data_IF_146756261123
#
_entry.id   IF_146756261123
#
_cell.length_a   1.000
_cell.length_b   1.000
_cell.length_c   1.000
_cell.angle_alpha   90.00
_cell.angle_beta   90.00
_cell.angle_gamma   90.00
#
_symmetry.space_group_name_H-M   'P 1'
#
loop_
_entity.id
_entity.type
_entity.pdbx_description
1 polymer ?
#
# COMPACT_ATOMS: atom_id res chain seq x y z
N UNK A 1 28.68 -19.53 -39.09
CA UNK A 1 29.46 -18.71 -38.16
C UNK A 1 28.52 -17.24 -38.17
N UNK A 2 27.58 -17.27 -37.29
CA UNK A 2 26.78 -16.07 -36.22
C UNK A 2 27.13 -16.45 -35.36
N UNK A 3 27.79 -15.52 -34.55
CA UNK A 3 28.10 -15.65 -32.97
C UNK A 3 27.09 -15.25 -32.27
N UNK A 4 26.19 -16.32 -30.68
CA UNK A 4 25.37 -15.69 -30.16
C UNK A 4 25.96 -14.91 -29.10
N UNK A 5 26.44 -13.55 -29.30
CA UNK A 5 26.97 -12.42 -28.12
C UNK A 5 26.12 -10.85 -29.10
N UNK A 6 24.61 -10.94 -28.41
CA UNK A 6 24.02 -10.06 -28.30
C UNK A 6 22.99 -10.27 -27.72
N UNK A 7 22.63 -10.68 -26.32
CA UNK A 7 21.83 -10.63 -25.87
C UNK A 7 22.11 -10.33 -24.41
N UNK A 8 22.66 -9.41 -23.95
CA UNK A 8 22.60 -8.84 -22.80
C UNK A 8 21.36 -8.84 -22.28
N UNK A 9 20.76 -10.12 -21.37
CA UNK A 9 20.04 -9.97 -20.46
C UNK A 9 20.04 -9.10 -19.42
N UNK A 10 19.16 -8.12 -19.71
CA UNK A 10 18.79 -7.14 -18.82
C UNK A 10 18.42 -8.00 -17.41
N UNK A 11 19.13 -8.34 -16.18
CA UNK A 11 18.94 -9.01 -15.39
C UNK A 11 17.79 -8.05 -14.69
N UNK A 12 16.47 -7.92 -14.59
CA UNK A 12 16.10 -7.10 -13.83
C UNK A 12 15.84 -6.52 -12.68
N UNK A 13 16.70 -5.65 -12.47
CA UNK A 13 17.08 -5.03 -11.61
C UNK A 13 16.26 -5.34 -10.07
N UNK A 14 16.84 -5.39 -8.54
CA UNK A 14 16.34 -5.78 -7.59
C UNK A 14 15.81 -4.05 -7.12
N UNK A 15 14.75 -4.39 -6.89
CA UNK A 15 13.54 -3.08 -6.07
C UNK A 15 14.69 -2.41 -5.31
N UNK A 16 15.52 -3.06 -4.39
CA UNK A 16 16.37 -2.00 -3.89
C UNK A 16 17.30 -1.31 -4.49
N UNK A 17 17.74 -2.10 -5.83
CA UNK A 17 18.84 -1.08 -6.23
C UNK A 17 18.38 0.38 -7.15
N UNK A 18 17.09 0.47 -7.52
CA UNK A 18 16.46 1.24 -7.87
C UNK A 18 16.53 2.82 -6.85
N UNK A 19 17.17 2.83 -5.83
CA UNK A 19 17.34 3.89 -4.72
C UNK A 19 19.34 3.94 -4.77
N UNK A 20 19.98 4.90 -5.72
CA UNK A 20 21.35 4.61 -5.64
C UNK A 20 22.03 6.36 -5.58
N UNK A 21 23.14 6.64 -5.07
CA UNK A 21 24.06 7.63 -4.63
C UNK A 21 24.69 7.94 -5.74
N UNK A 22 24.46 9.10 -6.11
CA UNK A 22 25.76 9.84 -7.10
C UNK A 22 26.49 10.71 -6.67
N UNK A 23 26.21 11.65 -5.38
CA UNK A 23 27.59 12.21 -4.64
C UNK A 23 26.86 12.21 -3.26
N UNK A 24 27.27 13.21 -2.76
CA UNK A 24 26.59 14.17 -1.89
C UNK A 24 25.41 13.91 -0.83
N UNK A 25 25.20 14.79 -2.06
CA UNK A 25 23.65 15.86 -1.94
C UNK A 25 22.75 15.11 -3.31
N UNK A 26 22.89 14.57 -4.04
CA UNK A 26 22.47 13.70 -4.83
C UNK A 26 22.42 12.33 -5.07
N UNK A 27 20.35 11.47 -5.43
CA UNK A 27 20.73 10.50 -5.63
C UNK A 27 19.98 9.78 -6.70
N UNK A 28 20.54 8.54 -7.19
CA UNK A 28 19.85 8.37 -8.95
C UNK A 28 18.41 7.60 -8.24
N UNK A 29 17.21 7.45 -8.42
CA UNK A 29 15.83 6.87 -8.23
C UNK A 29 15.48 6.47 -9.87
N UNK A 30 15.66 5.01 -9.54
CA UNK A 30 15.46 4.20 -10.62
C UNK A 30 16.41 4.91 -12.11
N UNK A 31 16.48 4.72 -13.32
CA UNK A 31 16.73 5.14 -14.28
C UNK A 31 16.96 6.68 -14.46
N UNK A 32 15.17 7.21 -14.21
CA UNK A 32 14.71 8.48 -14.67
C UNK A 32 15.19 9.69 -13.70
N UNK A 33 15.09 9.30 -12.34
CA UNK A 33 14.83 10.60 -11.79
C UNK A 33 15.81 10.79 -10.94
N UNK A 34 16.15 12.14 -10.41
CA UNK A 34 17.33 12.72 -9.32
C UNK A 34 16.43 13.07 -8.06
N UNK A 35 16.79 13.34 -7.25
CA UNK A 35 16.50 13.64 -6.08
C UNK A 35 18.19 14.13 -5.45
N UNK A 36 17.86 15.71 -5.78
CA UNK A 36 18.75 16.75 -5.08
C UNK A 36 18.34 17.13 -3.59
N UNK A 37 18.93 16.81 -2.51
CA UNK A 37 19.10 18.05 -1.13
C UNK A 37 19.65 19.34 -1.53
N UNK A 38 19.32 20.28 -1.26
CA UNK A 38 19.21 22.08 -1.27
C UNK A 38 18.97 22.45 -0.27
N UNK A 39 19.27 23.79 0.11
CA UNK A 39 19.41 24.48 0.88
C UNK A 39 17.88 25.17 0.79
N UNK A 40 17.17 25.66 -0.28
CA UNK A 40 16.32 25.91 -1.19
C UNK A 40 15.43 25.15 -1.77
N UNK A 41 13.96 25.53 -1.69
CA UNK A 41 13.38 24.70 -2.82
C UNK A 41 13.53 24.76 -4.33
N UNK A 42 14.09 23.43 -4.94
CA UNK A 42 13.88 23.86 -6.28
C UNK A 42 13.02 24.23 -7.26
N UNK A 43 12.89 23.55 -8.79
CA UNK A 43 12.48 23.90 -9.38
C UNK A 43 11.26 22.75 -10.04
N UNK A 44 11.36 21.68 -9.64
CA UNK A 44 10.60 20.35 -9.35
C UNK A 44 9.90 20.51 -8.19
N UNK A 45 9.16 19.05 -8.19
CA UNK A 45 8.66 18.79 -6.83
C UNK A 45 9.23 18.58 -5.76
N UNK A 46 8.67 19.53 -4.90
CA UNK A 46 9.92 19.59 -3.58
C UNK A 46 9.45 19.62 -1.99
N UNK A 47 10.07 19.59 -1.32
CA UNK A 47 9.46 19.14 0.43
C UNK A 47 10.97 19.43 0.95
N UNK A 48 10.43 19.92 2.51
CA UNK A 48 11.46 19.78 3.30
C UNK A 48 11.98 18.53 4.37
N UNK A 49 12.82 18.48 4.41
CA UNK A 49 13.42 17.08 5.45
C UNK A 49 13.26 17.77 6.99
N UNK A 50 13.64 16.48 7.77
CA UNK A 50 12.98 16.87 9.00
C UNK A 50 14.22 17.83 9.57
N UNK A 51 15.65 18.06 9.16
CA UNK A 51 16.56 18.45 9.39
C UNK A 51 16.31 19.77 8.76
N UNK A 52 15.51 20.22 7.83
CA UNK A 52 15.39 22.08 7.69
C UNK A 52 15.81 21.81 6.19
N UNK A 53 16.89 20.93 6.06
CA UNK A 53 17.43 21.02 4.05
C UNK A 53 15.71 20.66 3.51
N UNK A 54 15.95 21.01 1.87
CA UNK A 54 14.95 20.95 1.15
C UNK A 54 15.15 19.84 -0.15
N UNK A 55 14.24 18.87 0.00
CA UNK A 55 14.48 17.85 -1.28
C UNK A 55 13.50 17.99 -2.55
N UNK A 56 14.46 18.06 -3.28
CA UNK A 56 13.85 17.89 -5.15
C UNK A 56 13.91 16.90 -5.57
N UNK A 57 12.67 16.63 -6.71
CA UNK A 57 13.20 15.61 -7.60
C UNK A 57 12.83 16.11 -9.23
N UNK A 58 14.09 16.13 -10.02
CA UNK A 58 13.99 16.66 -11.01
C UNK A 58 14.27 14.91 -11.85
N UNK A 59 13.70 15.11 -13.14
CA UNK A 59 14.60 14.25 -14.75
C UNK A 59 15.84 13.99 -14.88
N UNK A 60 16.27 12.63 -14.65
CA UNK A 60 17.76 12.36 -14.74
C UNK A 60 18.38 12.90 -16.44
N UNK A 61 19.36 13.38 -16.37
CA UNK A 61 19.89 13.30 -17.94
C UNK A 61 20.13 11.79 -18.52
N UNK A 62 19.83 11.79 -19.73
CA UNK A 62 20.26 10.57 -20.51
C UNK A 62 21.88 10.45 -21.58
N UNK A 63 22.46 9.38 -20.93
CA UNK A 63 22.79 8.68 -19.86
C UNK A 63 22.45 8.73 -18.68
N UNK A 64 21.76 8.28 -17.65
CA UNK A 64 21.52 8.42 -16.09
C UNK A 64 22.87 8.72 -15.54
N UNK A 65 23.87 9.50 -14.43
CA UNK A 65 24.75 9.53 -13.68
C UNK A 65 25.42 8.45 -13.60
N UNK A 66 26.70 8.11 -13.40
CA UNK A 66 27.13 7.42 -12.57
C UNK A 66 26.80 7.33 -10.84
N UNK A 67 26.37 6.20 -10.24
CA UNK A 67 25.63 5.84 -8.90
C UNK A 67 26.08 4.32 -8.56
N UNK A 68 26.03 4.67 -7.41
CA UNK A 68 26.45 3.46 -5.95
C UNK A 68 25.07 2.99 -5.45
N UNK A 69 25.23 1.96 -5.07
CA UNK A 69 24.67 1.58 -4.12
C UNK A 69 24.38 2.35 -2.70
N UNK A 70 23.21 2.70 -2.22
CA UNK A 70 23.21 3.09 -1.06
C UNK A 70 23.16 2.24 0.23
N UNK A 71 24.48 2.22 1.46
CA UNK A 71 24.53 1.23 2.05
C UNK A 71 22.79 1.39 3.37
N UNK A 72 22.33 -0.01 3.32
CA UNK A 72 21.66 0.00 3.79
C UNK A 72 21.22 0.71 5.75
N UNK A 73 20.29 1.51 5.87
CA UNK A 73 19.88 2.38 6.75
C UNK A 73 21.16 3.68 6.83
N UNK A 74 22.22 4.12 6.65
CA UNK A 74 22.51 5.09 6.22
C UNK A 74 22.06 6.17 5.40
N UNK A 75 21.12 7.10 5.73
CA UNK A 75 20.67 8.62 5.68
C UNK A 75 19.20 8.21 5.23
N UNK A 76 18.52 7.31 4.85
CA UNK A 76 17.46 7.12 4.46
C UNK A 76 17.10 5.60 4.59
N UNK A 77 15.90 5.31 6.03
CA UNK A 77 16.13 4.06 6.20
C UNK A 77 14.83 3.48 5.28
N UNK A 78 15.31 2.62 4.92
CA UNK A 78 14.01 1.50 4.63
C UNK A 78 13.01 0.91 5.29
N UNK A 79 11.61 1.84 5.44
CA UNK A 79 10.87 1.38 6.48
C UNK A 79 9.64 0.36 6.05
N UNK A 80 9.76 -0.30 5.01
CA UNK A 80 8.82 -0.89 4.44
C UNK A 80 9.95 -1.99 2.98
N UNK A 81 9.78 -3.06 3.22
CA UNK A 81 10.18 -3.70 2.08
C UNK A 81 9.78 -5.26 1.61
N UNK A 82 9.74 -5.56 0.34
CA UNK A 82 9.21 -7.44 -0.28
C UNK A 82 10.30 -6.94 -0.92
N UNK A 83 11.16 -8.32 -1.29
CA UNK A 83 12.37 -8.64 -1.58
C UNK A 83 12.17 -8.77 -2.74
N UNK A 84 11.09 -8.71 -3.45
CA UNK A 84 11.04 -8.57 -4.66
C UNK A 84 10.11 -8.23 -5.59
N UNK A 85 9.43 -7.22 -4.77
CA UNK A 85 8.11 -6.56 -5.99
C UNK A 85 7.97 -5.26 -4.86
N UNK A 86 8.77 -4.42 -3.88
CA UNK A 86 8.58 -2.93 -3.48
C UNK A 86 9.61 -2.87 -2.38
N UNK A 87 10.07 -1.20 -2.29
CA UNK A 87 10.78 -1.12 -1.30
C UNK A 87 10.01 0.39 -0.99
N UNK A 88 10.03 0.96 0.34
CA UNK A 88 9.87 2.40 0.38
C UNK A 88 10.82 3.01 1.35
N UNK A 89 11.43 3.96 1.36
CA UNK A 89 12.20 5.11 1.70
C UNK A 89 11.77 5.74 2.05
N UNK A 90 12.17 6.19 3.58
CA UNK A 90 12.06 7.70 4.02
C UNK A 90 12.82 8.73 4.00
N UNK A 91 12.46 9.94 3.09
CA UNK A 91 12.77 10.94 2.39
C UNK A 91 13.08 12.35 3.56
N UNK A 92 12.90 12.02 4.70
CA UNK A 92 12.42 12.36 5.75
C UNK A 92 10.80 12.96 5.84
N UNK A 93 10.23 13.74 5.48
CA UNK A 93 8.70 14.16 5.01
C UNK A 93 7.89 13.96 4.15
N UNK A 94 8.61 13.01 3.56
CA UNK A 94 7.89 12.46 2.44
C UNK A 94 8.58 10.70 2.41
N UNK A 95 8.16 10.03 1.98
CA UNK A 95 8.14 8.25 1.72
C UNK A 95 8.24 8.28 0.09
N UNK A 96 9.52 7.64 -0.53
CA UNK A 96 9.38 7.24 -2.10
C UNK A 96 9.19 5.83 -1.90
N UNK A 97 8.47 5.33 -2.90
CA UNK A 97 7.56 4.09 -2.98
C UNK A 97 8.00 3.56 -4.37
N UNK A 98 9.10 2.63 -4.41
CA UNK A 98 9.15 1.91 -6.15
C UNK A 98 8.65 0.75 -5.42
N UNK A 99 7.89 0.41 -6.53
CA UNK A 99 6.80 -1.23 -6.55
C UNK A 99 7.39 -1.82 -8.03
N UNK A 100 7.37 -2.65 -8.51
CA UNK A 100 7.87 -3.49 -9.47
C UNK A 100 6.20 -3.24 -10.56
N UNK A 101 6.01 -3.25 -11.94
CA UNK A 101 4.72 -3.07 -12.47
C UNK A 101 3.76 -4.44 -12.90
N UNK A 102 5.45 -5.45 -12.80
CA UNK A 102 4.54 -7.07 -13.37
C UNK A 102 3.89 -7.29 -12.34
N UNK A 103 2.76 -7.96 -13.04
CA UNK A 103 1.36 -8.35 -12.87
C UNK A 103 0.19 -6.81 -11.96
N UNK A 104 1.06 -6.08 -12.65
CA UNK A 104 0.02 -4.36 -11.74
C UNK A 104 0.07 -3.49 -12.99
N UNK A 105 0.40 -3.79 -14.03
CA UNK A 105 0.26 -2.71 -15.49
C UNK A 105 -0.84 -1.85 -15.47
N UNK A 106 -2.07 -3.26 -15.46
CA UNK A 106 -3.38 -2.84 -15.67
C UNK A 106 -4.62 -2.06 -14.42
N UNK A 107 -3.84 -2.25 -12.84
CA UNK A 107 -4.17 -2.20 -11.88
C UNK A 107 -4.26 -0.82 -11.69
N UNK A 108 -5.27 0.03 -10.94
CA UNK A 108 -5.43 1.52 -10.05
C UNK A 108 -4.19 1.55 -9.46
N UNK A 109 -3.26 3.04 -9.78
CA UNK A 109 -2.05 3.19 -9.64
C UNK A 109 -2.30 3.88 -8.14
N UNK A 110 -1.02 3.88 -7.07
CA UNK A 110 -1.66 4.41 -5.17
C UNK A 110 -1.91 5.99 -5.74
N UNK A 111 -0.78 6.45 -6.58
CA UNK A 111 -0.83 7.94 -7.40
C UNK A 111 -2.45 8.70 -7.31
N UNK A 112 -3.28 7.61 -8.30
CA UNK A 112 -4.88 7.70 -9.25
C UNK A 112 -5.70 8.08 -7.51
N UNK A 113 -5.34 7.00 -6.85
CA UNK A 113 -6.26 6.99 -5.88
C UNK A 113 -6.25 8.15 -4.72
N UNK A 114 -4.62 8.24 -4.31
CA UNK A 114 -4.47 9.44 -3.77
C UNK A 114 -4.87 11.40 -3.90
N UNK A 115 -4.67 10.87 -5.29
CA UNK A 115 -5.54 11.84 -6.32
C UNK A 115 -6.68 12.04 -5.88
N UNK A 116 -7.59 11.18 -6.55
CA UNK A 116 -9.18 11.11 -6.22
C UNK A 116 -9.91 11.23 -4.95
N UNK A 117 -9.31 10.93 -3.48
CA UNK A 117 -8.63 11.13 -2.67
C UNK A 117 -9.27 12.77 -1.99
N UNK A 118 -7.77 13.42 -2.42
CA UNK A 118 -7.57 14.78 -2.51
C UNK A 118 -8.82 16.17 -2.54
N UNK A 119 -9.41 15.03 -3.68
CA UNK A 119 -10.87 15.99 -3.54
C UNK A 119 -11.93 15.71 -3.02
N UNK A 120 -11.59 15.24 -2.04
CA UNK A 120 -12.74 14.50 -1.09
C UNK A 120 -12.83 15.48 0.36
N UNK A 121 -13.72 15.97 1.01
CA UNK A 121 -13.67 15.65 2.36
C UNK A 121 -13.85 14.63 3.28
N UNK A 122 -12.49 14.21 3.89
CA UNK A 122 -12.25 12.98 4.63
C UNK A 122 -12.10 13.05 6.16
N UNK A 123 -12.98 12.54 7.36
CA UNK A 123 -12.12 12.70 8.58
C UNK A 123 -10.89 12.31 9.06
N UNK A 124 -9.82 12.12 7.99
CA UNK A 124 -8.76 11.57 8.42
C UNK A 124 -7.76 12.40 7.44
N UNK A 125 -6.79 11.74 8.07
CA UNK A 125 -5.45 12.77 6.99
C UNK A 125 -4.79 11.48 5.67
N UNK A 126 -4.75 11.52 4.63
CA UNK A 126 -3.85 10.95 3.68
C UNK A 126 -2.64 11.86 2.70
N UNK A 127 -1.38 10.38 2.67
CA UNK A 127 -0.71 11.05 1.96
C UNK A 127 -1.10 12.06 0.90
N UNK A 128 0.03 12.99 0.39
CA UNK A 128 -0.54 13.94 -0.66
C UNK A 128 0.89 13.17 -1.71
N UNK A 129 0.20 13.26 -3.09
CA UNK A 129 1.34 13.12 -4.21
C UNK A 129 2.33 14.13 -4.24
N UNK A 130 2.98 13.41 -4.08
CA UNK A 130 4.26 15.17 -4.95
C UNK A 130 5.24 14.80 -6.13
N UNK A 131 5.01 13.57 -6.22
CA UNK A 131 6.13 13.11 -7.63
C UNK A 131 5.12 11.63 -7.95
N UNK A 132 5.07 11.52 -9.16
CA UNK A 132 4.91 9.93 -9.39
C UNK A 132 5.03 10.03 -10.73
N UNK A 133 5.96 9.21 -11.40
CA UNK A 133 6.46 8.70 -13.07
C UNK A 133 6.35 7.29 -12.83
N UNK A 134 7.02 6.87 -13.60
CA UNK A 134 6.34 5.29 -13.91
C UNK A 134 7.82 4.91 -15.47
N UNK A 135 8.69 3.83 -15.30
CA UNK A 135 9.51 3.73 -16.37
C UNK A 135 8.55 1.83 -16.66
N UNK A 136 9.37 1.09 -17.59
CA UNK A 136 9.33 -0.02 -17.97
C UNK A 136 8.78 -1.06 -16.96
N UNK A 137 9.96 -1.10 -16.02
CA UNK A 137 9.83 -2.04 -14.88
C UNK A 137 9.04 -1.50 -13.61
N UNK A 138 8.41 -0.48 -13.31
CA UNK A 138 8.40 -0.16 -11.75
C UNK A 138 7.93 1.50 -12.04
N UNK A 139 7.02 1.78 -10.46
CA UNK A 139 6.13 2.39 -10.54
C UNK A 139 7.42 2.79 -9.40
N UNK A 140 6.94 4.76 -9.25
CA UNK A 140 7.77 5.49 -8.56
C UNK A 140 6.57 6.60 -7.94
N UNK A 141 6.40 6.49 -6.75
CA UNK A 141 5.15 7.42 -6.35
C UNK A 141 6.21 7.87 -5.01
N UNK A 142 6.33 9.21 -4.80
CA UNK A 142 6.57 10.21 -3.72
C UNK A 142 5.71 10.56 -3.06
N UNK A 143 5.37 10.30 -1.85
CA UNK A 143 4.40 10.83 -0.71
C UNK A 143 4.59 11.89 -0.06
N UNK A 144 3.84 12.83 0.38
CA UNK A 144 3.65 13.30 2.22
C UNK A 144 4.12 12.55 3.17
N UNK A 145 4.72 12.57 4.12
CA UNK A 145 4.64 11.64 5.34
C UNK A 145 2.82 12.69 6.12
N UNK A 146 2.39 11.08 6.71
CA UNK A 146 1.45 11.07 7.53
C UNK A 146 1.53 11.78 9.17
N UNK A 147 0.95 12.61 10.10
CA UNK A 147 1.86 12.76 11.36
C UNK A 147 1.35 11.45 11.99
N UNK A 148 1.90 10.70 13.39
CA UNK A 148 2.20 10.28 14.34
C UNK A 148 3.07 8.64 13.66
N UNK A 149 2.66 7.89 14.59
CA UNK A 149 3.34 6.48 14.81
C UNK A 149 1.86 5.16 14.50
N UNK A 150 2.53 4.09 13.22
CA UNK A 150 1.66 2.88 12.70
C UNK A 150 1.24 2.45 14.00
N UNK A 151 -0.47 1.98 14.37
CA UNK A 151 -1.00 1.23 15.01
C UNK A 151 -0.19 -0.27 15.89
N UNK A 152 0.16 -0.44 14.56
CA UNK A 152 0.96 -1.51 14.74
C UNK A 152 2.51 -1.50 15.87
N UNK A 153 2.95 -0.37 15.44
CA UNK A 153 4.05 0.01 16.96
C UNK A 153 3.62 0.28 18.44
N UNK A 154 2.27 1.46 18.41
CA UNK A 154 1.69 1.67 19.29
C UNK A 154 0.95 0.67 20.05
N UNK A 155 0.58 -0.80 19.02
CA UNK A 155 -0.46 -1.58 19.97
C UNK A 155 0.14 -2.04 20.93
N UNK A 156 1.43 -2.39 21.40
CA UNK A 156 1.61 -3.47 22.32
C UNK A 156 1.34 -2.14 23.57
N UNK A 157 1.21 -1.06 23.51
CA UNK A 157 1.61 0.39 24.38
C UNK A 157 -0.12 0.58 24.83
N UNK A 158 -0.65 0.36 24.01
CA UNK A 158 -2.16 0.33 23.82
C UNK A 158 -2.98 -0.49 24.82
N UNK A 159 -3.37 0.06 25.96
CA UNK A 159 -4.82 -0.76 26.91
C UNK A 159 -6.16 -1.02 26.12
N UNK A 160 -6.83 -1.95 27.14
CA UNK A 160 -7.98 -2.77 26.18
C UNK A 160 -8.82 -1.39 25.46
N UNK A 161 -8.99 -0.38 26.16
CA UNK A 161 -10.35 0.72 25.75
C UNK A 161 -9.86 1.27 24.70
N UNK A 162 -8.01 2.25 24.37
CA UNK A 162 -7.65 2.45 23.35
C UNK A 162 -7.45 1.52 22.00
N UNK A 163 -7.57 0.34 22.23
CA UNK A 163 -7.89 -0.71 21.06
C UNK A 163 -9.32 -0.93 20.33
N UNK A 164 -9.99 -0.76 21.57
CA UNK A 164 -11.82 -0.57 21.00
C UNK A 164 -12.05 0.31 20.38
N UNK A 165 -11.19 1.89 20.72
CA UNK A 165 -11.28 2.94 20.14
C UNK A 165 -10.96 3.05 18.64
N UNK A 166 -9.91 2.33 18.65
CA UNK A 166 -9.28 2.37 17.31
C UNK A 166 -10.20 1.86 16.92
N UNK A 167 -10.51 0.57 17.17
CA UNK A 167 -11.93 -0.40 16.16
C UNK A 167 -12.87 0.39 15.57
N UNK A 168 -13.28 0.71 16.64
CA UNK A 168 -14.47 2.08 16.74
C UNK A 168 -14.32 2.97 15.72
N UNK A 169 -13.19 3.60 15.90
CA UNK A 169 -12.96 4.49 14.55
C UNK A 169 -12.38 4.06 13.58
N UNK A 170 -12.36 2.72 13.03
CA UNK A 170 -12.13 2.20 11.82
C UNK A 170 -13.89 1.96 11.22
N UNK A 171 -14.26 1.62 12.41
CA UNK A 171 -15.91 1.60 11.51
C UNK A 171 -16.73 2.57 11.32
N UNK A 172 -16.04 3.85 11.84
CA UNK A 172 -16.63 5.12 11.21
C UNK A 172 -16.08 5.44 9.96
N UNK A 173 -14.45 5.44 9.79
CA UNK A 173 -13.80 5.34 8.68
C UNK A 173 -14.77 4.32 7.65
N UNK A 174 -14.78 2.96 7.99
CA UNK A 174 -15.86 2.24 6.53
C UNK A 174 -17.00 2.56 6.31
N UNK A 175 -17.79 3.27 7.12
CA UNK A 175 -19.07 4.07 7.33
C UNK A 175 -18.56 5.58 5.74
N UNK A 176 -17.86 5.77 6.11
CA UNK A 176 -17.43 6.89 5.40
C UNK A 176 -17.17 6.82 3.64
N UNK A 177 -15.61 5.48 3.65
CA UNK A 177 -15.58 5.34 2.43
C UNK A 177 -17.09 4.40 1.73
N UNK A 178 -17.44 3.76 2.44
CA UNK A 178 -18.88 3.05 1.68
C UNK A 178 -20.19 4.13 0.86
N UNK A 179 -20.05 5.51 1.46
CA UNK A 179 -20.42 6.22 0.67
C UNK A 179 -20.40 6.78 -0.89
N UNK A 180 -18.87 6.01 -0.76
CA UNK A 180 -18.83 6.46 -2.30
C UNK A 180 -18.90 4.74 -3.43
N UNK A 181 -19.99 4.61 -5.11
CA UNK A 181 -20.32 3.59 -4.80
C UNK A 181 -19.88 3.43 -6.44
N UNK A 182 -20.11 2.32 -7.20
CA UNK A 182 -19.92 2.01 -8.41
C UNK A 182 -20.26 0.78 -8.94
N UNK A 183 -20.70 1.10 -10.04
CA UNK A 183 -21.32 -0.41 -10.89
C UNK A 183 -20.42 -1.44 -11.15
N UNK A 184 -19.12 -1.04 -10.76
CA UNK A 184 -18.23 -2.55 -11.46
C UNK A 184 -16.99 -2.52 -10.01
N UNK A 185 -16.60 -3.69 -10.24
CA UNK A 185 -15.33 -3.85 -8.59
C UNK A 185 -14.37 -3.49 -9.78
N UNK A 186 -13.81 -2.73 -9.80
CA UNK A 186 -12.48 -1.39 -10.42
C UNK A 186 -11.89 -0.96 -8.82
N UNK A 187 -10.73 -0.05 -9.43
CA UNK A 187 -10.43 1.06 -8.95
C UNK A 187 -10.99 2.39 -9.05
N UNK A 188 -10.70 3.27 -8.99
CA UNK A 188 -10.80 4.82 -9.06
C UNK A 188 -11.17 5.27 -10.44
N UNK A 189 -10.03 4.65 -11.23
CA UNK A 189 -10.33 5.21 -12.29
C UNK A 189 -10.56 4.29 -13.36
N UNK A 190 -11.45 3.12 -13.04
CA UNK A 190 -12.28 2.47 -13.85
C UNK A 190 -11.14 1.01 -14.30
N UNK A 191 -9.68 0.89 -13.67
CA UNK A 191 -8.67 -0.37 -14.23
C UNK A 191 -9.18 -1.02 -12.94
N UNK A 192 -8.15 -2.44 -13.51
CA UNK A 192 -8.21 -3.04 -12.36
C UNK A 192 -8.31 -3.16 -10.98
N UNK A 193 -8.71 -4.40 -10.48
CA UNK A 193 -7.99 -4.06 -8.62
C UNK A 193 -7.71 -4.57 -8.16
N UNK A 194 -6.46 -4.68 -8.11
CA UNK A 194 -5.33 -5.24 -7.64
C UNK A 194 -5.49 -6.55 -6.28
N UNK A 195 -6.76 -7.05 -5.97
CA UNK A 195 -6.79 -7.64 -5.16
C UNK A 195 -6.87 -9.44 -4.43
N UNK A 196 -5.57 -9.89 -4.80
CA UNK A 196 -4.89 -11.04 -4.65
C UNK A 196 -5.81 -12.15 -4.04
N UNK A 197 -6.61 -11.92 -2.86
CA UNK A 197 -7.45 -12.48 -2.04
C UNK A 197 -8.40 -13.30 -2.57
N UNK A 198 -8.94 -12.44 -4.13
CA UNK A 198 -10.00 -13.05 -4.96
C UNK A 198 -9.86 -13.78 -6.27
N UNK A 199 -8.34 -13.44 -6.44
CA UNK A 199 -7.76 -14.36 -8.02
C UNK A 199 -7.56 -15.94 -7.31
N UNK A 200 -7.72 -16.34 -8.37
CA UNK A 200 -7.72 -17.79 -8.34
C UNK A 200 -6.82 -18.63 -9.87
N UNK A 201 -6.16 -17.61 -10.18
CA UNK A 201 -5.66 -17.48 -11.84
C UNK A 201 -4.46 -18.29 -11.55
N UNK A 202 -4.02 -19.76 -12.20
CA UNK A 202 -2.91 -20.03 -11.91
C UNK A 202 -1.94 -19.85 -13.45
N UNK A 203 -2.44 -19.04 -14.44
CA UNK A 203 -1.61 -18.65 -15.04
C UNK A 203 -0.88 -17.09 -15.35
N UNK A 204 -1.09 -16.59 -13.70
CA UNK A 204 -0.65 -15.28 -13.42
C UNK A 204 -1.95 -14.64 -13.15
N UNK A 205 -1.26 -13.42 -12.53
CA UNK A 205 -2.63 -12.67 -11.75
C UNK A 205 -3.68 -12.13 -12.87
N UNK A 206 -5.05 -12.14 -12.09
CA UNK A 206 -6.37 -11.91 -13.09
C UNK A 206 -7.05 -11.00 -12.90
N UNK A 207 -6.54 -10.03 -12.35
CA UNK A 207 -7.22 -8.67 -11.36
C UNK A 207 -8.78 -7.66 -12.74
N UNK A 208 -9.15 -8.58 -13.61
CA UNK A 208 -10.01 -7.99 -14.26
C UNK A 208 -11.47 -7.89 -13.24
N UNK A 209 -12.57 -7.11 -13.60
CA UNK A 209 -13.49 -7.06 -12.86
C UNK A 209 -14.45 -8.32 -12.76
N UNK A 210 -14.41 -8.73 -14.14
CA UNK A 210 -15.16 -9.62 -14.32
C UNK A 210 -15.15 -11.17 -13.94
N UNK A 211 -13.76 -11.28 -13.65
CA UNK A 211 -12.88 -12.41 -12.94
C UNK A 211 -13.42 -12.52 -11.33
N UNK A 212 -13.08 -11.30 -10.95
CA UNK A 212 -13.04 -10.83 -9.75
C UNK A 212 -14.97 -10.72 -9.04
N UNK A 213 -15.40 -10.46 -9.99
CA UNK A 213 -16.82 -10.52 -9.61
C UNK A 213 -17.85 -11.68 -9.56
N UNK A 214 -16.70 -12.78 -10.64
CA UNK A 214 -17.19 -14.07 -10.97
C UNK A 214 -16.51 -14.84 -9.49
N UNK A 215 -15.64 -14.93 -8.48
CA UNK A 215 -15.17 -15.15 -7.16
C UNK A 215 -16.02 -14.76 -6.66
N UNK A 216 -16.56 -13.85 -6.03
CA UNK A 216 -17.32 -13.44 -5.47
C UNK A 216 -18.63 -13.71 -5.55
N UNK A 217 -19.39 -13.88 -6.39
CA UNK A 217 -20.56 -14.87 -6.85
C UNK A 217 -20.36 -15.92 -6.21
N UNK A 218 -19.41 -16.71 -7.06
CA UNK A 218 -19.31 -17.76 -6.41
C UNK A 218 -19.16 -17.99 -4.66
N UNK A 219 -18.63 -17.30 -4.08
CA UNK A 219 -18.67 -16.75 -2.74
C UNK A 219 -19.96 -16.64 -2.20
N UNK A 220 -21.31 -16.65 -2.82
CA UNK A 220 -22.23 -15.88 -2.16
C UNK A 220 -22.10 -14.70 -2.12
N UNK A 221 -21.26 -13.60 -2.44
CA UNK A 221 -22.00 -12.16 -2.11
C UNK A 221 -22.84 -11.51 -2.80
N UNK A 222 -23.27 -10.09 -3.12
CA UNK A 222 -24.13 -9.38 -3.57
C UNK A 222 -23.06 -8.50 -4.56
N UNK A 223 -23.08 -8.49 -6.06
CA UNK A 223 -22.37 -8.34 -6.69
C UNK A 223 -23.06 -6.60 -7.39
N UNK A 224 -24.25 -6.51 -7.39
CA UNK A 224 -25.27 -5.54 -8.14
C UNK A 224 -25.13 -4.45 -8.13
N UNK A 225 -23.89 -4.18 -6.42
CA UNK A 225 -23.53 -2.81 -6.20
C UNK A 225 -22.20 -3.23 -5.34
N UNK A 226 -21.21 -1.99 -5.90
CA UNK A 226 -20.02 -1.91 -5.33
C UNK A 226 -19.31 -0.86 -4.60
N UNK A 227 -19.10 -0.89 -3.13
CA UNK A 227 -18.43 0.04 -2.72
C UNK A 227 -17.36 0.60 -1.87
N UNK A 228 -16.64 1.57 -2.25
CA UNK A 228 -15.28 1.72 -1.82
C UNK A 228 -14.77 1.40 -0.71
N UNK A 229 -13.69 0.66 -0.59
CA UNK A 229 -12.98 0.36 0.93
C UNK A 229 -11.18 0.20 0.19
N UNK A 230 -10.48 0.14 1.31
CA UNK A 230 -9.14 0.45 1.23
C UNK A 230 -8.64 -0.98 1.01
N UNK A 231 -9.02 -1.81 1.39
CA UNK A 231 -8.57 -3.25 1.18
C UNK A 231 -7.62 -3.80 1.98
N UNK A 232 -6.98 -2.61 3.02
CA UNK A 232 -5.68 -3.16 3.70
C UNK A 232 -5.71 -2.28 4.98
N UNK A 233 -6.74 -1.96 5.58
CA UNK A 233 -6.97 -1.33 6.61
C UNK A 233 -5.94 -2.35 7.99
N UNK A 234 -4.90 -2.65 7.77
CA UNK A 234 -3.90 -3.38 8.81
C UNK A 234 -3.17 -2.40 9.66
N UNK A 235 -2.83 -3.16 10.80
CA UNK A 235 -1.69 -2.19 11.70
C UNK A 235 -1.01 -0.92 11.02
N UNK A 236 -0.30 -1.13 10.24
CA UNK A 236 0.82 -0.61 9.46
C UNK A 236 0.36 0.55 8.38
N UNK A 237 -1.38 0.25 8.21
CA UNK A 237 -1.68 1.49 7.36
C UNK A 237 -2.20 2.37 8.04
N UNK A 238 -2.70 2.05 9.18
CA UNK A 238 -3.47 3.28 10.08
C UNK A 238 -2.52 3.79 11.15
N UNK A 239 -2.18 5.22 11.03
CA UNK A 239 -1.48 6.34 11.84
C UNK A 239 -2.56 7.00 12.72
N UNK A 240 -1.81 6.93 14.21
CA UNK A 240 -1.98 6.75 14.97
C UNK A 240 -1.52 8.56 16.17
N UNK A 241 -2.22 9.26 16.56
CA UNK A 241 -1.22 10.21 17.44
C UNK A 241 -0.93 9.62 18.79
N UNK A 242 0.39 10.14 18.87
CA UNK A 242 1.54 10.04 20.09
C UNK A 242 0.74 10.06 21.26
N UNK A 243 0.10 10.69 21.70
CA UNK A 243 -0.44 11.15 23.31
C UNK A 243 -2.07 10.47 23.10
N UNK A 244 -2.98 10.44 22.17
CA UNK A 244 -4.09 10.45 22.40
C UNK A 244 -4.39 9.24 21.74
N UNK A 245 -3.41 8.14 20.98
CA UNK A 245 -4.09 7.19 20.46
C UNK A 245 -4.54 7.09 19.42
N UNK A 246 -5.73 8.58 18.92
CA UNK A 246 -6.49 8.21 18.45
C UNK A 246 -5.55 8.43 16.58
N UNK A 247 -6.73 7.23 15.68
CA UNK A 247 -6.37 7.24 14.65
C UNK A 247 -6.37 8.52 14.24
N UNK A 248 -5.46 9.12 13.21
CA UNK A 248 -4.77 10.55 12.75
C UNK A 248 -5.36 10.44 11.06
N UNK A 249 -4.62 9.20 10.63
CA UNK A 249 -4.80 9.20 8.89
C UNK A 249 -4.14 7.96 8.80
N UNK A 250 -4.56 7.33 7.28
CA UNK A 250 -4.42 6.51 6.46
C UNK A 250 -3.69 6.58 5.51
N UNK A 251 -2.87 5.34 5.12
CA UNK A 251 -1.73 5.00 4.33
C UNK A 251 -1.79 4.20 3.72
N UNK A 252 -1.33 4.40 2.42
CA UNK A 252 -1.36 2.36 1.77
C UNK A 252 -2.25 2.07 0.99
N UNK A 253 -3.07 3.09 0.19
CA UNK A 253 -4.17 3.10 -0.89
C UNK A 253 -4.04 2.25 -2.22
N UNK A 254 -2.39 1.48 -2.38
CA UNK A 254 -2.43 1.11 -3.41
C UNK A 254 -3.63 -0.43 -3.74
N UNK A 255 -4.49 -0.81 -2.50
CA UNK A 255 -5.33 -1.94 -3.04
C UNK A 255 -6.37 -1.36 -2.82
N UNK A 256 -7.00 0.27 -3.02
CA UNK A 256 -8.72 0.36 -3.01
C UNK A 256 -9.06 0.66 -4.29
N UNK A 257 -10.47 0.07 -3.81
CA UNK A 257 -11.25 0.25 -5.04
C UNK A 257 -12.95 -0.02 -4.27
N UNK A 258 -13.38 -0.54 -5.41
CA UNK A 258 -14.87 -0.97 -5.30
C UNK A 258 -15.17 -2.22 -5.34
N UNK A 259 -15.79 -2.86 -3.92
CA UNK A 259 -15.92 -4.71 -3.60
C UNK A 259 -17.28 -4.22 -3.24
N UNK A 260 -18.08 -5.67 -3.09
CA UNK A 260 -18.96 -6.12 -2.64
C UNK A 260 -18.77 -5.62 -1.16
N UNK A 261 -19.78 -5.46 -0.60
CA UNK A 261 -20.30 -4.67 0.97
C UNK A 261 -19.77 -5.69 1.93
N UNK A 262 -19.98 -7.30 1.76
CA UNK A 262 -19.45 -8.19 2.32
C UNK A 262 -18.30 -8.50 2.36
N UNK A 263 -17.57 -8.30 1.35
CA UNK A 263 -16.20 -8.39 1.67
C UNK A 263 -14.64 -7.39 2.45
N UNK A 264 -15.98 -6.35 2.87
CA UNK A 264 -14.90 -5.30 4.12
C UNK A 264 -15.24 -6.45 5.23
N UNK A 265 -15.59 -6.90 5.93
CA UNK A 265 -15.59 -7.40 6.78
C UNK A 265 -14.92 -9.35 6.16
N UNK A 266 -15.21 -9.81 5.51
CA UNK A 266 -14.84 -10.78 5.26
C UNK A 266 -13.02 -10.98 5.05
N UNK A 267 -12.55 -9.43 4.57
CA UNK A 267 -11.28 -9.56 4.26
C UNK A 267 -10.17 -9.71 5.65
N UNK A 268 -11.12 -9.15 6.81
CA UNK A 268 -10.57 -8.64 8.49
C UNK A 268 -10.22 -10.52 8.69
N UNK A 269 -11.71 -10.86 8.59
CA UNK A 269 -11.69 -12.70 8.63
C UNK A 269 -10.69 -13.34 7.96
N UNK A 270 -9.83 -13.26 6.79
CA UNK A 270 -8.88 -14.34 6.26
C UNK A 270 -7.81 -13.48 5.72
N UNK A 271 -7.71 -12.23 5.42
CA UNK A 271 -6.17 -11.79 5.32
C UNK A 271 -5.25 -11.81 5.98
N UNK A 272 -3.86 -12.17 5.54
CA UNK A 272 -2.88 -12.13 6.95
C UNK A 272 -2.28 -10.81 6.91
N UNK A 273 -2.11 -10.24 5.92
CA UNK A 273 -1.53 -8.47 5.75
C UNK A 273 -2.11 -7.90 6.74
N UNK A 274 -3.07 -7.85 7.61
CA UNK A 274 -3.94 -7.29 8.36
C UNK A 274 -3.53 -7.92 9.85
N UNK A 275 -2.76 -8.96 9.93
CA UNK A 275 -1.81 -9.39 11.13
C UNK A 275 -1.30 -8.10 11.79
N UNK A 276 -0.63 -8.25 13.02
CA UNK A 276 0.66 -7.27 13.76
C UNK A 276 1.72 -8.33 13.58
N UNK A 277 3.00 -7.87 13.30
CA UNK A 277 4.17 -8.65 13.05
C UNK A 277 4.86 -8.20 13.53
N UNK A 278 4.85 -9.25 14.75
CA UNK A 278 6.19 -9.21 16.28
C UNK A 278 6.87 -10.26 16.14
N UNK A 279 8.21 -10.10 16.13
CA UNK A 279 8.77 -11.58 16.20
C UNK A 279 9.38 -11.68 17.73
N UNK A 280 8.60 -11.45 18.70
CA UNK A 280 8.82 -11.96 20.15
C UNK A 280 8.94 -13.22 20.47
N UNK A 281 9.93 -14.72 20.73
CA UNK A 281 9.82 -15.64 21.42
C UNK A 281 8.64 -15.65 22.08
N UNK A 282 7.47 -15.89 22.07
CA UNK A 282 6.36 -15.82 22.82
C UNK A 282 5.01 -15.75 22.44
N UNK A 283 5.27 -14.51 21.57
CA UNK A 283 3.96 -13.89 21.07
C UNK A 283 3.01 -15.62 20.33
N UNK A 284 1.90 -15.78 20.43
CA UNK A 284 1.07 -16.74 20.25
C UNK A 284 0.25 -15.93 18.60
N UNK A 285 0.01 -16.68 18.09
CA UNK A 285 -1.04 -16.88 16.55
C UNK A 285 -2.08 -15.60 16.70
N UNK A 286 -2.98 -15.78 17.97
CA UNK A 286 -4.23 -15.34 18.33
C UNK A 286 -3.54 -13.69 18.50
N UNK A 287 -2.91 -13.60 19.26
CA UNK A 287 -2.11 -12.52 19.55
C UNK A 287 -1.68 -11.27 18.52
N UNK A 288 -1.55 -12.29 17.32
CA UNK A 288 -0.88 -11.43 16.00
C UNK A 288 -1.95 -11.23 15.28
N UNK A 289 -3.22 -11.76 15.26
CA UNK A 289 -4.85 -11.87 14.80
C UNK A 289 -5.70 -10.68 15.59
N UNK A 290 -4.69 -10.03 16.90
CA UNK A 290 -5.56 -9.59 17.69
C UNK A 290 -6.12 -7.91 16.97
N UNK A 291 -5.76 -7.61 16.39
CA UNK A 291 -6.14 -6.28 15.45
C UNK A 291 -7.45 -6.43 14.41
N UNK A 292 -7.15 -7.83 13.67
CA UNK A 292 -8.27 -8.21 12.79
C UNK A 292 -9.74 -8.27 13.19
N UNK A 293 -9.68 -9.28 14.11
CA UNK A 293 -10.38 -10.07 15.38
C UNK A 293 -11.09 -8.87 15.76
N UNK A 294 -10.56 -7.85 16.59
CA UNK A 294 -10.79 -6.71 17.24
C UNK A 294 -12.01 -5.76 15.94
N UNK A 295 -11.42 -5.77 14.94
CA UNK A 295 -11.99 -4.55 14.06
C UNK A 295 -13.48 -6.09 12.90
N UNK A 296 -12.79 -7.06 13.12
CA UNK A 296 -14.18 -8.16 12.64
C UNK A 296 -15.33 -8.08 13.56
N UNK A 297 -15.04 -7.88 14.94
CA UNK A 297 -15.88 -7.83 15.60
C UNK A 297 -16.90 -6.91 15.42
N UNK A 298 -16.10 -5.63 15.72
CA UNK A 298 -16.98 -4.20 15.58
C UNK A 298 -17.51 -4.07 14.27
N UNK A 299 -17.22 -4.17 13.30
CA UNK A 299 -17.58 -4.65 12.04
C UNK A 299 -19.16 -5.34 11.93
N UNK A 300 -18.93 -6.48 13.03
CA UNK A 300 -20.34 -7.47 13.04
C UNK A 300 -20.89 -6.60 13.33
N UNK A 301 -20.76 -6.22 15.03
CA UNK A 301 -21.78 -5.17 16.07
C UNK A 301 -22.13 -4.12 14.75
N UNK A 302 -21.59 -3.79 13.96
CA UNK A 302 -22.10 -2.50 13.14
C UNK A 302 -22.53 -2.98 11.93
N UNK A 303 -23.29 -3.88 11.86
CA UNK A 303 -24.40 -4.94 10.54
C UNK A 303 -23.62 -5.13 9.39
N UNK A 304 -21.83 -5.00 9.19
CA UNK A 304 -21.32 -5.45 8.26
C UNK A 304 -21.38 -7.27 7.80
N UNK A 305 -22.07 -7.29 6.80
CA UNK A 305 -22.06 -8.97 6.05
C UNK A 305 -20.32 -9.55 5.97
N UNK A 306 -20.42 -10.79 6.19
CA UNK A 306 -19.08 -11.43 5.97
C UNK A 306 -20.03 -13.04 5.44
N UNK A 307 -18.88 -13.48 4.25
CA UNK A 307 -18.49 -14.79 3.48
C UNK A 307 -17.56 -15.70 4.11
N UNK A 308 -17.07 -15.49 5.16
CA UNK A 308 -16.07 -15.93 5.48
C UNK A 308 -15.68 -17.22 5.70
N UNK A 309 -16.72 -18.59 6.15
CA UNK A 309 -17.17 -19.38 5.90
C UNK A 309 -16.76 -20.39 4.43
N UNK A 310 -17.41 -19.79 3.66
CA UNK A 310 -17.55 -19.85 1.80
C UNK A 310 -15.96 -19.62 1.83
N UNK A 311 -15.56 -18.57 2.05
CA UNK A 311 -14.76 -18.03 1.73
C UNK A 311 -13.43 -19.20 2.26
N UNK A 312 -12.98 -19.92 3.43
CA UNK A 312 -12.53 -20.54 3.85
C UNK A 312 -12.32 -22.17 3.44
N UNK A 313 -13.62 -21.89 2.32
CA UNK A 313 -13.92 -23.65 1.97
C UNK A 313 -13.19 -23.40 0.70
N UNK A 314 -13.62 -22.56 -0.27
CA UNK A 314 -13.01 -22.21 -1.23
C UNK A 314 -11.56 -22.08 -1.72
N UNK A 315 -11.03 -21.06 -0.52
CA UNK A 315 -9.78 -21.32 -0.48
C UNK A 315 -8.50 -22.13 -0.60
N UNK A 316 -9.18 -23.34 0.12
CA UNK A 316 -8.61 -25.12 0.28
C UNK A 316 -8.91 -25.51 -1.00
N UNK A 317 -10.07 -25.26 -1.28
CA UNK A 317 -10.82 -26.00 -2.45
C UNK A 317 -9.42 -25.67 -3.92
N UNK A 318 -9.17 -24.08 -3.91
CA UNK A 318 -8.56 -23.53 -5.18
C UNK A 318 -6.83 -24.19 -4.40
N UNK A 319 -7.09 -23.91 -3.14
CA UNK A 319 -5.23 -24.25 -2.88
C UNK A 319 -4.87 -25.80 -2.89
N UNK A 320 -5.78 -26.66 -2.93
CA UNK A 320 -5.63 -28.30 -2.73
C UNK A 320 -5.06 -28.79 -1.37
N UNK A 321 -5.36 -28.09 -0.29
CA UNK A 321 -5.35 -28.04 1.04
C UNK A 321 -6.10 -28.55 1.98
#
# INVERSE_FOLDING_TARGET
MDSPSDRLSLQSMDVRDSFRKIDTDSWLIGTKLILQRTLEAGKGASWRSGTGAWFTVTEAPSPPPESTRIPTNKGFPIVQEDEESAAVWCLGRAFLKVKKLKDREKTTKEAATLEWLAQRELSFEVPKVLYYAQDEENDYLIVSAVQGQTLGKAWQKMNISEKKQCANRVVEIVRELVQWQNDSMTGVDGAELPECALDTSDEGPNFSSEALQKTCHDLGMDCSKFVFSHNDLGPYSIMVDGDTKNIVGIIDWGLAGYVPSEWIRTKFGVSWTLNLQWRDSGTSALSLMGWRHLVGQHLAEAGYPEVKQAYDKWFKESMGV
#
